data_IF_463774418353
#
_entry.id   IF_463774418353
#
_cell.length_a   1.000
_cell.length_b   1.000
_cell.length_c   1.000
_cell.angle_alpha   90.00
_cell.angle_beta   90.00
_cell.angle_gamma   90.00
#
_symmetry.space_group_name_H-M   'P 1'
#
loop_
_entity.id
_entity.type
_entity.pdbx_description
1 polymer ?
#
# COMPACT_ATOMS: atom_id res chain seq x y z
N UNK A 1 -14.61 0.60 -21.77
CA UNK A 1 -14.03 -0.28 -20.90
C UNK A 1 -15.22 -0.67 -20.15
N UNK A 2 -16.01 -1.72 -19.89
CA UNK A 2 -17.20 -2.24 -19.55
C UNK A 2 -17.42 -1.79 -18.94
N UNK A 3 -18.33 -0.98 -18.16
CA UNK A 3 -18.82 -0.21 -16.95
C UNK A 3 -18.89 -1.25 -15.93
N UNK A 4 -18.66 -2.74 -15.56
CA UNK A 4 -18.93 -3.56 -14.76
C UNK A 4 -17.52 -3.67 -14.23
N UNK A 5 -16.06 -3.41 -15.45
CA UNK A 5 -14.98 -3.52 -15.29
C UNK A 5 -14.35 -2.65 -14.45
N UNK A 6 -14.76 -1.39 -14.32
CA UNK A 6 -14.35 -0.02 -13.65
C UNK A 6 -14.92 0.06 -12.06
N UNK A 7 -16.08 -0.92 -11.76
CA UNK A 7 -16.03 -1.43 -10.62
C UNK A 7 -15.07 -2.27 -10.16
N UNK A 8 -15.32 -3.43 -10.78
CA UNK A 8 -13.61 -4.22 -10.47
C UNK A 8 -12.66 -4.01 -10.44
N UNK A 9 -12.05 -2.81 -10.98
CA UNK A 9 -10.84 -2.48 -10.96
C UNK A 9 -10.81 -1.61 -9.26
N UNK A 10 -12.20 -1.21 -8.97
CA UNK A 10 -12.54 -0.17 -8.02
C UNK A 10 -12.11 -0.87 -6.74
N UNK A 11 -12.78 -1.37 -6.97
CA UNK A 11 -12.92 -3.20 -5.68
C UNK A 11 -11.38 -3.32 -5.25
N UNK A 12 -10.60 -3.87 -6.64
CA UNK A 12 -9.13 -4.39 -6.55
C UNK A 12 -8.35 -3.10 -6.10
N UNK A 13 -7.99 -2.10 -6.37
CA UNK A 13 -7.47 -1.07 -5.36
C UNK A 13 -7.74 -0.95 -4.33
N UNK A 14 -9.08 -0.72 -3.69
CA UNK A 14 -9.62 -0.96 -2.29
C UNK A 14 -9.02 -1.83 -1.70
N UNK A 15 -8.95 -2.98 -2.00
CA UNK A 15 -8.33 -4.24 -1.70
C UNK A 15 -7.11 -4.25 -1.32
N UNK A 16 -6.39 -3.81 -2.19
CA UNK A 16 -4.93 -3.15 -2.22
C UNK A 16 -4.94 -2.41 -0.85
N UNK A 17 -5.10 -1.33 -0.84
CA UNK A 17 -5.43 -0.45 0.24
C UNK A 17 -5.58 -0.93 1.31
N UNK A 18 -6.35 -1.65 1.44
CA UNK A 18 -6.33 -2.35 2.65
C UNK A 18 -5.56 -3.43 3.28
N UNK A 19 -4.82 -4.15 2.46
CA UNK A 19 -3.87 -5.04 2.18
C UNK A 19 -2.66 -4.50 2.95
N UNK A 20 -2.13 -3.11 1.95
CA UNK A 20 -1.15 -2.08 2.88
C UNK A 20 -1.59 -1.86 4.10
N UNK A 21 -2.71 -1.30 4.94
CA UNK A 21 -3.01 -1.32 6.02
C UNK A 21 -2.59 -2.17 6.86
N UNK A 22 -2.79 -3.65 6.34
CA UNK A 22 -2.52 -4.61 7.36
C UNK A 22 -1.16 -4.94 7.41
N UNK A 23 -0.56 -4.66 6.45
CA UNK A 23 0.72 -4.83 6.26
C UNK A 23 1.62 -3.69 7.61
N UNK A 24 1.19 -2.68 7.32
CA UNK A 24 1.16 -1.17 8.50
C UNK A 24 0.74 -1.57 9.67
N UNK A 25 0.21 -1.67 10.04
CA UNK A 25 -0.30 -2.59 11.22
C UNK A 25 0.16 -3.66 12.09
N UNK A 26 0.69 -4.82 11.14
CA UNK A 26 1.29 -5.89 11.55
C UNK A 26 3.02 -5.81 11.62
N UNK A 27 3.65 -5.12 10.72
CA UNK A 27 4.77 -5.55 10.42
C UNK A 27 5.83 -4.64 11.09
N UNK A 28 6.43 -4.97 12.36
CA UNK A 28 7.35 -4.22 12.99
C UNK A 28 8.56 -4.22 11.91
N UNK A 29 9.45 -3.87 11.00
CA UNK A 29 10.17 -4.21 10.21
C UNK A 29 12.09 -3.56 11.29
N UNK A 30 12.59 -4.24 11.82
CA UNK A 30 13.54 -4.33 12.71
C UNK A 30 15.04 -4.27 11.71
N UNK A 31 15.54 -3.58 11.00
CA UNK A 31 16.59 -4.06 10.22
C UNK A 31 18.11 -3.69 11.47
N UNK A 32 18.45 -5.04 11.44
CA UNK A 32 19.84 -5.43 12.16
C UNK A 32 20.78 -5.04 11.12
N UNK A 33 21.96 -3.77 10.93
CA UNK A 33 22.97 -3.24 10.12
C UNK A 33 24.00 -4.23 10.61
N UNK A 34 23.96 -5.66 10.11
CA UNK A 34 25.55 -6.27 10.46
C UNK A 34 26.68 -5.71 9.20
N UNK A 35 27.47 -4.95 9.61
CA UNK A 35 28.13 -4.10 9.16
C UNK A 35 29.02 -2.77 9.31
N UNK A 36 29.55 -2.88 10.18
CA UNK A 36 31.10 -2.28 10.27
C UNK A 36 32.20 -3.28 11.42
N UNK A 37 33.10 -3.97 10.36
CA UNK A 37 34.23 -4.42 10.98
C UNK A 37 34.92 -3.52 11.67
N UNK A 38 35.07 -3.42 13.16
CA UNK A 38 36.14 -3.11 13.99
C UNK A 38 36.11 -3.18 15.35
N UNK A 39 37.01 -3.93 15.59
CA UNK A 39 36.75 -4.69 17.20
C UNK A 39 37.32 -3.50 17.95
N UNK A 40 36.30 -3.02 18.84
CA UNK A 40 36.79 -1.67 19.87
C UNK A 40 36.19 -1.92 20.72
N UNK A 41 36.69 -2.38 21.80
CA UNK A 41 35.76 -2.99 23.04
C UNK A 41 34.95 -1.38 23.96
N UNK A 42 33.75 -1.63 23.54
CA UNK A 42 32.99 -0.53 24.97
C UNK A 42 31.13 -0.46 24.05
N UNK A 43 30.28 -0.53 24.14
CA UNK A 43 28.94 -0.79 23.80
C UNK A 43 28.55 -0.83 22.65
N UNK A 44 28.55 -2.34 22.60
CA UNK A 44 27.20 -3.31 21.39
C UNK A 44 25.97 -2.30 22.29
N UNK A 45 26.11 -0.89 21.27
CA UNK A 45 24.73 -0.46 21.32
C UNK A 45 24.24 -0.88 19.90
N UNK A 46 23.75 -2.31 20.30
CA UNK A 46 23.13 -2.84 18.17
C UNK A 46 22.00 -1.67 18.14
N UNK A 47 22.42 -0.60 17.03
CA UNK A 47 22.01 0.12 16.40
C UNK A 47 20.49 -0.05 15.92
N UNK A 48 19.66 -1.00 16.15
CA UNK A 48 18.42 -1.11 15.86
C UNK A 48 17.90 -0.23 15.60
N UNK A 49 18.22 0.11 14.00
CA UNK A 49 16.83 1.02 13.39
C UNK A 49 15.17 0.32 13.17
N UNK A 50 14.36 0.72 14.42
CA UNK A 50 13.25 0.52 14.08
C UNK A 50 12.71 1.64 13.08
N UNK A 51 12.45 1.20 11.78
CA UNK A 51 11.76 1.96 10.97
C UNK A 51 10.09 2.51 11.68
N UNK A 52 9.29 3.20 12.10
CA UNK A 52 8.27 3.10 12.30
C UNK A 52 7.28 3.01 11.18
N UNK A 53 6.58 1.79 10.68
CA UNK A 53 6.12 1.32 9.85
C UNK A 53 5.13 2.43 8.83
N UNK A 54 4.62 2.95 9.40
CA UNK A 54 3.67 4.29 8.63
C UNK A 54 4.62 4.92 7.62
N UNK A 55 5.85 5.27 7.49
CA UNK A 55 6.55 5.83 6.54
C UNK A 55 6.34 4.70 5.31
N UNK A 56 6.96 3.55 5.27
CA UNK A 56 7.10 2.43 4.16
C UNK A 56 5.31 2.24 3.42
N UNK A 57 4.61 2.17 4.33
CA UNK A 57 3.32 1.71 3.58
C UNK A 57 2.60 2.87 3.12
N UNK A 58 2.58 4.37 3.67
CA UNK A 58 1.44 5.33 3.49
C UNK A 58 1.52 5.67 2.17
N UNK A 59 2.42 5.79 1.03
CA UNK A 59 2.48 6.38 0.05
C UNK A 59 1.45 5.17 -0.65
N UNK A 60 1.66 3.66 -0.43
CA UNK A 60 0.61 2.74 -1.16
C UNK A 60 -0.83 2.98 -1.10
N UNK A 61 -1.09 2.96 0.08
CA UNK A 61 -1.83 3.35 0.81
C UNK A 61 -3.31 4.37 0.48
N UNK A 62 -2.14 5.73 0.51
CA UNK A 62 -2.33 7.29 -0.22
C UNK A 62 -3.03 7.12 -1.66
N UNK A 63 -1.86 6.03 -2.39
CA UNK A 63 -2.17 5.91 -4.16
C UNK A 63 -3.51 5.05 -4.22
N UNK A 64 -3.19 3.96 -3.72
CA UNK A 64 -4.61 2.76 -4.31
C UNK A 64 -6.30 3.54 -3.54
N UNK A 65 -6.13 4.02 -2.64
CA UNK A 65 -7.51 4.42 -2.34
C UNK A 65 -8.16 5.70 -3.15
N UNK A 66 -7.43 7.22 -3.16
CA UNK A 66 -8.09 7.98 -4.71
C UNK A 66 -8.21 7.10 -5.79
N UNK A 67 -7.22 5.63 -6.35
CA UNK A 67 -7.45 5.59 -7.66
C UNK A 67 -8.84 4.13 -7.74
N UNK A 68 -9.11 3.82 -6.44
CA UNK A 68 -10.24 3.31 -6.53
C UNK A 68 -11.50 4.08 -6.52
N UNK A 69 -11.38 5.88 -6.08
CA UNK A 69 -12.68 6.28 -6.18
C UNK A 69 -12.49 6.84 -7.24
N UNK A 70 -11.60 7.16 -8.23
CA UNK A 70 -11.53 7.39 -9.94
C UNK A 70 -12.44 6.57 -10.80
N UNK A 71 -11.91 4.87 -10.21
CA UNK A 71 -12.29 4.13 -10.99
C UNK A 71 -13.82 3.88 -10.71
N UNK A 72 -14.47 4.42 -9.63
CA UNK A 72 -15.75 4.75 -9.38
C UNK A 72 -16.68 5.79 -10.06
N UNK A 73 -15.90 6.76 -10.22
CA UNK A 73 -16.37 8.14 -10.79
C UNK A 73 -16.15 7.34 -12.70
N UNK A 74 -15.18 7.21 -12.89
CA UNK A 74 -15.30 6.33 -14.33
C UNK A 74 -16.46 5.19 -14.37
N UNK A 75 -16.51 4.71 -14.03
CA UNK A 75 -17.83 3.42 -13.94
C UNK A 75 -18.87 4.33 -13.58
N UNK A 76 -19.20 5.65 -13.30
CA UNK A 76 -20.31 5.98 -13.12
C UNK A 76 -20.68 6.99 -14.50
N UNK A 77 -19.89 7.54 -15.47
CA UNK A 77 -19.34 8.16 -16.19
C UNK A 77 -19.28 7.88 -17.56
N UNK A 78 -19.48 6.33 -17.21
CA UNK A 78 -19.17 5.34 -18.41
C UNK A 78 -20.87 4.58 -19.29
N UNK A 79 -21.28 5.53 -20.33
CA UNK A 79 -22.52 5.10 -20.63
C UNK A 79 -22.72 3.30 -20.67
N UNK A 80 -24.05 3.45 -19.80
CA UNK A 80 -24.67 2.46 -19.82
C UNK A 80 -24.76 1.49 -21.28
N UNK A 81 -24.13 0.26 -21.93
CA UNK A 81 -23.92 0.15 -23.46
C UNK A 81 -25.77 -0.14 -23.94
N UNK A 82 -26.41 0.67 -24.99
CA UNK A 82 -28.09 0.43 -24.83
C UNK A 82 -28.20 -1.04 -25.90
N UNK A 83 -27.40 -2.05 -25.15
CA UNK A 83 -27.43 -3.40 -26.32
C UNK A 83 -28.18 -4.21 -24.95
N UNK A 84 -29.06 -3.98 -24.04
CA UNK A 84 -30.13 -4.50 -23.81
C UNK A 84 -31.45 -4.22 -23.46
N UNK A 85 -31.99 -4.26 -24.94
CA UNK A 85 -33.59 -3.63 -24.48
C UNK A 85 -34.08 -5.28 -25.52
#
# INVERSE_FOLDING_TARGET
MNRNQWFVLSIFFTLMGVFFIQLDSSATLCFNIAGESIPTEAEIVSSTYCVINSEIFDPFIWFFFPLGIVCIFLGWLEPKNKREG
#
